data_IF_960312900872
#
_entry.id   IF_960312900872
#
_cell.length_a   1.000
_cell.length_b   1.000
_cell.length_c   1.000
_cell.angle_alpha   90.00
_cell.angle_beta   90.00
_cell.angle_gamma   90.00
#
_symmetry.space_group_name_H-M   'P 1'
#
loop_
_entity.id
_entity.type
_entity.pdbx_description
1 polymer ?
#
# COMPACT_ATOMS: atom_id res chain seq x y z
N UNK A 1 14.35 -1.32 5.62
CA UNK A 1 14.87 -0.21 4.85
C UNK A 1 16.18 -0.45 3.79
N UNK A 2 15.87 0.13 3.02
CA UNK A 2 16.48 0.39 1.25
C UNK A 2 18.08 1.29 1.87
N UNK A 3 18.75 0.93 1.30
CA UNK A 3 20.21 0.91 1.06
C UNK A 3 20.74 1.20 -0.19
N UNK A 4 21.87 1.83 -0.51
CA UNK A 4 23.04 1.48 -1.59
C UNK A 4 24.01 0.62 -1.31
N UNK A 5 24.46 0.13 -0.08
CA UNK A 5 25.41 -0.45 -0.37
C UNK A 5 25.73 -1.87 -0.83
N UNK A 6 26.19 -2.10 -2.31
CA UNK A 6 26.14 -3.01 -3.29
C UNK A 6 27.72 -4.32 -2.27
N UNK A 7 27.44 -4.07 -0.97
CA UNK A 7 28.43 -5.26 -0.39
C UNK A 7 28.23 -6.20 -0.92
N UNK A 8 28.50 -7.09 -0.64
CA UNK A 8 29.16 -9.09 -0.77
C UNK A 8 27.93 -9.62 -0.19
N UNK A 9 26.58 -9.58 -0.06
CA UNK A 9 25.83 -9.57 1.34
C UNK A 9 24.62 -10.22 0.45
N UNK A 10 24.43 -10.50 -0.69
CA UNK A 10 23.43 -10.87 -2.09
C UNK A 10 23.45 -12.62 -1.58
N UNK A 11 22.29 -13.39 -1.66
CA UNK A 11 22.00 -14.38 -2.55
C UNK A 11 22.13 -14.42 -3.65
N UNK A 12 22.75 -15.19 -4.58
CA UNK A 12 23.31 -14.93 -5.97
C UNK A 12 22.17 -16.09 -6.46
N UNK A 13 21.53 -15.41 -7.13
CA UNK A 13 20.54 -16.52 -8.26
C UNK A 13 20.50 -15.98 -9.83
N UNK A 14 20.65 -17.02 -9.96
CA UNK A 14 20.54 -16.83 -11.57
C UNK A 14 18.80 -16.79 -12.37
N UNK A 15 18.89 -15.79 -13.49
CA UNK A 15 17.40 -15.52 -13.50
C UNK A 15 16.34 -16.80 -14.38
N UNK A 16 16.47 -17.46 -13.26
CA UNK A 16 15.58 -19.05 -13.18
C UNK A 16 14.37 -18.64 -11.89
N UNK A 17 13.79 -19.47 -12.03
CA UNK A 17 12.62 -19.59 -10.58
C UNK A 17 13.13 -19.43 -9.51
N UNK A 18 12.93 -17.97 -8.71
CA UNK A 18 12.97 -17.54 -7.43
C UNK A 18 11.99 -17.98 -6.14
N UNK A 19 12.10 -18.61 -5.44
CA UNK A 19 10.78 -18.69 -4.63
C UNK A 19 11.34 -18.15 -3.06
N UNK A 20 10.54 -17.46 -2.76
CA UNK A 20 10.77 -16.54 -1.43
C UNK A 20 9.76 -16.54 -0.37
N UNK A 21 10.03 -16.95 0.57
CA UNK A 21 8.88 -16.35 1.92
C UNK A 21 9.06 -15.42 2.34
N UNK A 22 7.53 -14.63 2.56
CA UNK A 22 7.45 -13.40 2.80
C UNK A 22 6.96 -13.12 4.49
N UNK A 23 7.01 -11.81 5.21
CA UNK A 23 6.31 -11.88 6.38
C UNK A 23 5.90 -10.73 6.43
N UNK A 24 4.62 -10.83 6.67
CA UNK A 24 3.34 -9.41 6.65
C UNK A 24 4.54 -8.25 7.16
N UNK A 25 3.83 -7.32 6.94
CA UNK A 25 3.98 -5.64 7.09
C UNK A 25 4.86 -5.33 8.59
N UNK A 26 4.30 -6.08 9.27
CA UNK A 26 4.52 -6.01 10.79
C UNK A 26 5.57 -6.89 11.70
N UNK A 27 5.71 -7.74 10.93
CA UNK A 27 6.61 -8.82 11.41
C UNK A 27 5.95 -9.70 12.46
N UNK A 28 4.55 -10.12 12.18
CA UNK A 28 3.93 -10.61 13.20
C UNK A 28 3.21 -9.96 14.64
N UNK A 29 3.46 -8.59 14.42
CA UNK A 29 3.26 -7.68 15.55
C UNK A 29 1.88 -7.94 16.24
N UNK A 30 0.91 -7.68 15.02
CA UNK A 30 -0.21 -7.39 15.12
C UNK A 30 -1.38 -9.54 14.86
N UNK A 31 -1.56 -9.70 15.90
CA UNK A 31 -2.39 -10.99 16.28
C UNK A 31 -3.63 -10.59 15.43
N UNK A 32 -4.25 -12.48 15.85
CA UNK A 32 -5.63 -12.77 15.57
C UNK A 32 -6.10 -12.90 17.00
N UNK A 33 -6.63 -11.43 17.19
CA UNK A 33 -7.72 -11.45 18.34
C UNK A 33 -8.38 -10.13 18.42
N UNK A 34 -9.91 -10.26 19.15
CA UNK A 34 -10.48 -9.53 19.00
C UNK A 34 -10.42 -7.97 19.55
N UNK A 35 -9.03 -7.30 19.82
CA UNK A 35 -8.73 -6.38 20.48
C UNK A 35 -8.03 -5.90 19.54
N UNK A 36 -7.74 -4.51 19.07
CA UNK A 36 -7.05 -3.26 18.51
C UNK A 36 -5.80 -2.54 19.36
N UNK A 37 -5.39 -3.18 19.94
CA UNK A 37 -4.04 -2.26 21.56
C UNK A 37 -3.02 -2.33 20.39
N UNK A 38 -2.92 -3.44 19.94
CA UNK A 38 -1.64 -4.37 19.14
C UNK A 38 -1.46 -3.00 17.81
N UNK A 39 -2.92 -2.79 17.29
CA UNK A 39 -2.38 -1.38 16.17
C UNK A 39 -1.96 -0.19 16.67
N UNK A 40 -3.05 -0.22 18.05
CA UNK A 40 -2.82 1.85 18.75
C UNK A 40 -1.23 1.67 19.06
N UNK A 41 -0.43 0.71 19.60
CA UNK A 41 0.96 0.26 19.86
C UNK A 41 2.07 0.21 19.15
N UNK A 42 1.62 -0.36 17.94
CA UNK A 42 2.47 -0.53 16.91
C UNK A 42 4.17 0.30 17.04
N UNK A 43 5.22 0.08 16.99
CA UNK A 43 6.12 0.80 16.44
C UNK A 43 6.80 0.80 14.84
N UNK A 44 6.21 2.12 14.46
CA UNK A 44 6.30 2.18 13.06
C UNK A 44 7.29 2.38 12.47
N UNK A 45 8.19 2.60 13.38
CA UNK A 45 9.98 2.32 13.14
C UNK A 45 10.36 1.52 12.35
N UNK A 46 9.63 0.38 12.19
CA UNK A 46 9.55 -0.93 11.84
C UNK A 46 9.95 -1.62 10.95
N UNK A 47 8.71 -0.82 10.44
CA UNK A 47 7.97 -1.46 9.35
C UNK A 47 8.70 -0.21 7.81
N UNK A 48 8.93 -1.56 7.01
CA UNK A 48 8.78 -2.40 6.56
C UNK A 48 9.66 -3.56 6.34
N UNK A 49 9.49 -4.92 6.72
CA UNK A 49 10.55 -6.33 6.76
C UNK A 49 10.20 -6.81 5.64
N UNK A 50 11.29 -6.45 4.58
CA UNK A 50 11.30 -7.21 3.07
C UNK A 50 12.47 -7.99 3.04
N UNK A 51 12.05 -8.64 2.47
CA UNK A 51 12.69 -10.32 1.71
C UNK A 51 13.84 -9.69 0.93
N UNK A 52 14.72 -9.93 1.25
CA UNK A 52 16.29 -9.51 -0.22
C UNK A 52 17.33 -9.06 0.82
N UNK A 53 18.27 -8.47 -0.04
CA UNK A 53 18.42 -8.15 -1.60
C UNK A 53 18.17 -8.97 -2.26
N UNK A 54 18.12 -9.46 -3.06
CA UNK A 54 18.68 -10.60 -4.37
C UNK A 54 19.44 -10.25 -5.43
N UNK A 55 20.58 -10.82 -5.84
CA UNK A 55 21.41 -10.32 -6.74
C UNK A 55 21.22 -10.98 -8.02
N UNK A 56 20.74 -10.58 -8.90
CA UNK A 56 20.58 -10.48 -10.30
C UNK A 56 21.60 -10.50 -11.05
N UNK A 57 21.80 -11.94 -12.12
CA UNK A 57 22.20 -12.23 -12.57
C UNK A 57 21.62 -12.69 -13.85
N UNK A 58 22.77 -12.21 -15.23
CA UNK A 58 22.05 -13.23 -16.63
C UNK A 58 22.58 -14.80 -16.68
N UNK A 59 21.90 -15.45 -17.66
CA UNK A 59 22.74 -16.86 -17.86
C UNK A 59 24.23 -16.90 -17.90
N UNK A 60 24.62 -15.85 -18.02
CA UNK A 60 26.21 -16.40 -17.98
C UNK A 60 27.10 -16.10 -16.85
N UNK A 61 26.12 -15.54 -15.61
CA UNK A 61 26.40 -15.29 -14.41
C UNK A 61 27.22 -13.86 -14.11
N UNK A 62 26.27 -12.47 -15.35
CA UNK A 62 26.91 -11.40 -15.03
C UNK A 62 25.51 -10.41 -14.51
N UNK A 63 26.06 -9.77 -14.19
CA UNK A 63 24.86 -8.95 -13.27
C UNK A 63 24.58 -7.84 -13.87
N UNK A 64 23.17 -7.39 -13.57
CA UNK A 64 22.71 -6.16 -13.69
C UNK A 64 23.51 -5.13 -13.60
N UNK A 65 23.39 -4.41 -14.47
CA UNK A 65 24.32 -2.94 -14.43
C UNK A 65 23.33 -1.80 -14.34
N UNK A 66 23.76 -0.58 -13.58
CA UNK A 66 22.79 0.76 -13.73
C UNK A 66 22.94 1.06 -15.22
N UNK A 67 21.75 1.29 -15.64
CA UNK A 67 20.85 1.52 -17.08
C UNK A 67 19.90 0.27 -17.68
N UNK A 68 20.44 -0.87 -16.84
CA UNK A 68 19.73 -2.25 -17.43
C UNK A 68 18.11 -2.03 -16.90
N UNK A 69 17.34 -2.81 -17.24
CA UNK A 69 16.17 -2.81 -16.72
C UNK A 69 15.91 -3.85 -16.39
N UNK A 70 15.69 -4.24 -15.03
CA UNK A 70 15.07 -5.61 -14.59
C UNK A 70 13.50 -5.88 -14.79
N UNK A 71 12.88 -6.98 -15.54
CA UNK A 71 12.04 -7.45 -15.84
C UNK A 71 11.60 -8.85 -14.36
N UNK A 72 10.85 -8.12 -14.18
CA UNK A 72 9.83 -9.61 -12.79
C UNK A 72 8.61 -9.53 -13.27
N UNK A 73 8.64 -10.70 -13.01
CA UNK A 73 7.41 -11.84 -13.74
C UNK A 73 6.72 -12.35 -12.48
N UNK A 74 5.48 -12.52 -11.85
CA UNK A 74 5.20 -12.77 -10.39
C UNK A 74 4.45 -13.95 -10.65
N UNK A 75 5.14 -15.61 -10.92
CA UNK A 75 4.87 -16.74 -11.27
C UNK A 75 3.80 -16.95 -10.82
N UNK A 76 3.87 -16.81 -8.92
CA UNK A 76 2.68 -17.16 -8.21
C UNK A 76 2.78 -16.64 -6.98
N UNK A 77 2.01 -16.91 -6.20
CA UNK A 77 1.81 -15.98 -4.97
C UNK A 77 0.68 -16.60 -4.04
N UNK A 78 1.06 -16.35 -2.63
CA UNK A 78 -0.29 -16.26 -1.72
C UNK A 78 0.15 -16.47 -0.15
N UNK A 79 -0.71 -17.05 0.76
CA UNK A 79 -0.23 -16.89 2.16
C UNK A 79 0.57 -18.25 2.29
N UNK A 80 1.62 -18.42 3.57
CA UNK A 80 1.91 -19.22 3.89
C UNK A 80 0.95 -20.07 4.61
N UNK A 81 1.70 -21.85 3.83
CA UNK A 81 1.14 -22.72 4.81
C UNK A 81 0.63 -22.75 6.07
N UNK A 82 -0.72 -22.74 6.97
CA UNK A 82 -1.18 -22.71 8.38
C UNK A 82 -0.60 -21.31 9.36
N UNK A 83 -0.80 -20.13 7.82
CA UNK A 83 -0.78 -19.12 8.05
C UNK A 83 -2.06 -18.16 7.30
N UNK A 84 -3.39 -18.98 6.71
CA UNK A 84 -4.17 -18.41 6.18
C UNK A 84 -5.06 -17.53 6.72
N UNK A 85 -4.74 -16.34 7.19
CA UNK A 85 -5.19 -15.00 7.55
C UNK A 85 -4.53 -13.99 7.67
N UNK A 86 -5.29 -12.97 8.11
CA UNK A 86 -4.52 -11.59 7.56
C UNK A 86 -5.06 -10.25 8.47
N UNK A 87 -4.89 -9.00 8.43
CA UNK A 87 -5.31 -8.23 8.79
C UNK A 87 -5.61 -6.72 8.12
N UNK A 88 -6.50 -5.65 8.55
CA UNK A 88 -6.69 -5.13 8.24
C UNK A 88 -6.95 -3.80 8.99
N UNK A 89 -6.54 -2.47 9.15
CA UNK A 89 -6.34 -1.68 10.50
C UNK A 89 -6.42 -0.76 10.20
N UNK A 90 -6.99 0.30 10.98
CA UNK A 90 -7.64 1.54 11.28
C UNK A 90 -6.17 2.45 11.63
N UNK A 91 -4.80 2.88 11.64
CA UNK A 91 -3.64 3.26 12.31
C UNK A 91 -4.75 4.65 13.46
N UNK A 92 -4.25 4.77 14.59
CA UNK A 92 -4.97 5.92 15.15
C UNK A 92 -4.10 6.99 14.83
N UNK A 93 -4.63 8.37 15.20
CA UNK A 93 -4.63 9.77 15.03
C UNK A 93 -2.65 10.03 15.70
N UNK A 94 -2.75 9.54 16.73
CA UNK A 94 -1.48 9.63 17.22
C UNK A 94 -0.04 8.66 16.78
N UNK A 95 -0.91 7.64 15.92
CA UNK A 95 0.13 6.86 15.40
C UNK A 95 0.37 6.43 14.53
N UNK A 96 0.40 7.25 13.09
CA UNK A 96 0.22 6.70 12.30
C UNK A 96 -1.08 7.75 11.36
N UNK A 97 -2.08 7.51 11.35
CA UNK A 97 -2.90 7.91 10.95
C UNK A 97 -3.57 7.60 9.37
N UNK A 98 -4.04 8.48 8.57
CA UNK A 98 -4.15 7.50 6.89
C UNK A 98 -4.99 8.14 6.40
N UNK A 99 -6.01 8.09 5.55
CA UNK A 99 -6.83 8.81 4.58
C UNK A 99 -8.56 9.19 5.35
N UNK A 100 -8.91 9.00 6.32
CA UNK A 100 -10.18 9.43 7.00
C UNK A 100 -9.98 9.82 8.19
N UNK A 101 -8.94 9.82 8.88
CA UNK A 101 -8.23 10.20 10.35
C UNK A 101 -9.34 10.46 11.10
N UNK A 102 -9.68 12.07 10.20
CA UNK A 102 -10.66 13.14 11.01
C UNK A 102 -11.86 12.54 11.22
N UNK A 103 -12.23 11.59 10.86
CA UNK A 103 -13.10 11.08 10.73
C UNK A 103 -13.45 9.70 11.68
N UNK A 104 -12.09 8.98 11.42
CA UNK A 104 -11.87 7.80 12.42
C UNK A 104 -10.64 8.18 12.82
N UNK A 105 -10.68 8.33 13.78
CA UNK A 105 -9.06 8.74 14.64
C UNK A 105 -8.38 7.51 15.80
N UNK A 106 -9.40 6.77 16.17
CA UNK A 106 -9.20 5.58 16.84
C UNK A 106 -8.39 4.37 16.13
N UNK A 107 -7.61 4.09 16.65
CA UNK A 107 -7.14 2.69 16.35
C UNK A 107 -7.98 1.50 16.57
N UNK A 108 -8.38 0.63 15.03
CA UNK A 108 -9.05 -0.06 14.98
C UNK A 108 -8.56 -1.12 13.96
N UNK A 109 -9.56 -2.64 13.79
CA UNK A 109 -8.96 -3.59 13.37
C UNK A 109 -10.23 -4.53 12.78
N UNK A 110 -9.83 -5.23 11.55
CA UNK A 110 -11.03 -6.48 11.06
C UNK A 110 -9.73 -7.37 11.07
N UNK A 111 -10.00 -8.71 11.00
CA UNK A 111 -9.12 -10.38 10.79
C UNK A 111 -9.81 -10.77 9.79
N UNK A 112 -9.28 -11.40 9.07
CA UNK A 112 -9.90 -12.00 7.86
C UNK A 112 -9.17 -13.44 7.70
N UNK A 113 -9.95 -14.15 7.04
CA UNK A 113 -9.93 -15.73 6.81
C UNK A 113 -9.59 -16.02 5.83
N UNK A 114 -8.64 -16.95 5.40
CA UNK A 114 -8.61 -17.18 3.64
C UNK A 114 -9.12 -18.44 2.70
N UNK A 115 -10.13 -18.28 2.36
CA UNK A 115 -10.63 -19.23 1.07
C UNK A 115 -10.89 -18.58 -0.18
N UNK A 116 -12.14 -18.02 0.73
CA UNK A 116 -12.28 -16.01 0.42
C UNK A 116 -12.07 -15.11 1.36
N UNK A 117 -11.77 -14.22 1.21
CA UNK A 117 -11.54 -13.38 2.06
C UNK A 117 -12.82 -12.89 2.58
N UNK A 118 -13.06 -13.34 3.86
CA UNK A 118 -13.94 -12.95 4.78
C UNK A 118 -14.04 -12.90 6.04
N UNK A 119 -14.57 -11.73 6.80
CA UNK A 119 -14.33 -11.40 8.18
C UNK A 119 -15.47 -11.61 9.33
N UNK A 120 -15.10 -12.26 10.43
CA UNK A 120 -16.11 -12.07 11.40
C UNK A 120 -16.52 -10.46 11.81
N UNK A 121 -15.53 -9.72 11.36
CA UNK A 121 -16.19 -8.13 12.18
C UNK A 121 -16.66 -7.66 11.05
N UNK A 122 -16.72 -8.02 9.87
CA UNK A 122 -17.58 -7.56 8.94
C UNK A 122 -18.63 -8.38 8.19
N UNK A 123 -19.60 -8.64 8.73
CA UNK A 123 -20.33 -10.20 8.16
C UNK A 123 -20.97 -9.72 7.11
N UNK A 124 -21.70 -10.59 6.26
CA UNK A 124 -22.31 -10.30 4.80
C UNK A 124 -21.50 -10.09 4.01
N UNK A 125 -19.79 -9.95 4.40
CA UNK A 125 -19.47 -9.89 2.98
C UNK A 125 -18.34 -11.11 2.24
N UNK A 126 -17.83 -11.11 1.38
CA UNK A 126 -16.98 -12.38 1.00
C UNK A 126 -16.55 -11.93 -0.51
N UNK A 127 -15.27 -12.63 -0.84
CA UNK A 127 -14.64 -11.93 -2.08
C UNK A 127 -13.86 -12.47 -2.27
N UNK A 128 -13.60 -12.90 -3.79
CA UNK A 128 -12.13 -13.46 -4.08
C UNK A 128 -10.97 -12.57 -3.81
N UNK A 129 -9.66 -12.68 -3.32
CA UNK A 129 -8.40 -11.97 -3.08
C UNK A 129 -7.73 -11.55 -4.59
N UNK A 130 -7.41 -10.60 -4.94
CA UNK A 130 -6.40 -9.79 -5.78
C UNK A 130 -5.00 -9.98 -4.96
N UNK A 131 -4.48 -11.63 -4.84
CA UNK A 131 -2.95 -11.24 -4.03
C UNK A 131 -2.20 -10.64 -5.06
N UNK A 132 -1.59 -9.39 -3.99
CA UNK A 132 -0.32 -9.10 -4.67
C UNK A 132 0.67 -8.18 -3.64
N UNK A 133 1.61 -8.40 -4.01
CA UNK A 133 3.00 -7.72 -2.94
C UNK A 133 2.56 -5.81 -2.90
N UNK A 134 2.17 -5.16 -1.75
CA UNK A 134 2.72 -3.85 -1.88
C UNK A 134 4.06 -3.19 -2.03
N UNK A 135 4.83 -4.30 -1.45
CA UNK A 135 6.41 -3.91 -1.56
C UNK A 135 7.05 -4.93 -3.26
N UNK A 136 7.56 -3.92 -3.99
CA UNK A 136 8.40 -4.63 -5.17
C UNK A 136 9.29 -3.58 -5.78
N UNK A 137 10.69 -4.00 -5.47
CA UNK A 137 11.72 -2.71 -5.66
C UNK A 137 13.09 -3.26 -5.92
N UNK A 138 14.26 -2.35 -6.31
CA UNK A 138 15.41 -2.03 -7.00
C UNK A 138 16.16 -1.59 -5.84
N UNK A 139 17.31 -1.86 -5.64
CA UNK A 139 18.19 -0.70 -4.35
C UNK A 139 18.62 0.66 -5.18
N UNK A 140 18.21 1.54 -4.92
CA UNK A 140 18.58 2.96 -5.29
C UNK A 140 20.46 2.93 -5.38
N UNK A 141 20.50 3.88 -6.11
CA UNK A 141 21.95 4.51 -6.02
C UNK A 141 22.25 5.21 -5.28
N UNK A 142 23.34 5.86 -4.49
CA UNK A 142 23.71 6.53 -3.52
C UNK A 142 23.31 7.69 -3.81
N UNK A 143 23.59 8.62 -5.63
CA UNK A 143 22.77 9.76 -5.68
C UNK A 143 21.36 9.85 -5.62
N UNK A 144 20.51 8.82 -5.96
CA UNK A 144 18.71 8.86 -5.80
C UNK A 144 19.01 8.52 -4.60
N UNK A 145 19.41 8.12 -3.62
CA UNK A 145 19.21 7.95 -2.28
C UNK A 145 19.62 9.90 -1.61
N UNK A 146 20.41 10.06 -1.98
CA UNK A 146 20.62 11.98 -1.99
C UNK A 146 19.57 12.39 -2.04
N UNK A 147 18.77 12.11 -3.47
CA UNK A 147 17.71 13.24 -3.93
C UNK A 147 16.35 13.27 -3.01
N UNK A 148 16.66 11.68 -2.36
CA UNK A 148 15.27 11.54 -1.32
C UNK A 148 15.52 11.91 -0.22
N UNK A 149 16.76 12.30 0.45
CA UNK A 149 17.20 12.55 1.86
C UNK A 149 16.90 13.67 1.71
N UNK A 150 16.76 14.57 0.77
CA UNK A 150 17.09 16.19 0.43
C UNK A 150 16.38 16.70 1.29
N UNK A 151 16.60 18.10 1.96
CA UNK A 151 15.45 18.98 3.21
C UNK A 151 14.67 19.45 1.61
N UNK A 152 14.72 19.43 0.87
CA UNK A 152 14.18 20.16 -0.11
C UNK A 152 12.79 19.26 -0.84
N UNK A 153 13.15 17.83 -0.62
CA UNK A 153 12.09 16.27 -0.94
C UNK A 153 10.66 16.87 0.39
N UNK A 154 11.33 17.80 1.66
CA UNK A 154 10.62 17.51 2.62
C UNK A 154 9.54 18.90 2.21
N UNK A 155 10.26 20.23 2.22
CA UNK A 155 9.23 21.16 2.50
C UNK A 155 8.16 21.14 1.18
N UNK A 156 7.86 20.25 0.30
CA UNK A 156 6.66 20.16 -0.41
C UNK A 156 5.69 19.58 -0.14
N UNK A 157 6.13 18.75 1.11
CA UNK A 157 4.84 17.79 1.87
C UNK A 157 4.38 19.01 3.02
N UNK A 158 4.90 19.87 3.13
CA UNK A 158 4.22 20.47 4.18
C UNK A 158 3.06 21.48 4.09
N UNK A 159 2.66 21.54 2.21
CA UNK A 159 1.88 22.22 1.73
C UNK A 159 0.73 21.62 1.34
N UNK A 160 0.60 20.51 1.57
CA UNK A 160 -1.13 20.04 0.86
C UNK A 160 -1.85 19.23 2.02
N UNK A 161 -1.43 18.81 2.59
CA UNK A 161 -2.31 18.13 4.19
C UNK A 161 -1.49 17.84 5.26
N UNK A 162 -1.82 18.61 6.56
CA UNK A 162 -1.05 18.28 7.39
C UNK A 162 -0.93 17.00 7.98
N UNK A 163 -0.91 15.52 7.51
CA UNK A 163 -0.74 14.54 8.18
C UNK A 163 0.75 14.47 8.34
N UNK A 164 1.63 13.18 8.73
CA UNK A 164 2.80 13.26 9.31
C UNK A 164 3.25 12.56 8.10
N UNK A 165 4.16 13.26 7.58
CA UNK A 165 4.89 12.86 6.08
C UNK A 165 5.77 11.50 6.35
N UNK A 166 6.01 10.83 5.12
CA UNK A 166 7.24 9.88 5.40
C UNK A 166 8.31 10.11 6.12
N UNK A 167 9.03 9.35 7.49
CA UNK A 167 9.97 9.43 8.13
C UNK A 167 11.34 9.72 7.49
N UNK A 168 11.80 10.54 7.73
CA UNK A 168 13.67 10.92 7.33
C UNK A 168 14.27 9.60 7.81
N UNK A 169 15.35 8.76 7.44
CA UNK A 169 15.68 7.84 7.91
C UNK A 169 15.64 8.39 9.24
N UNK A 170 15.89 6.81 10.29
CA UNK A 170 15.52 6.48 11.42
C UNK A 170 16.15 5.64 11.66
N UNK A 171 17.35 5.93 12.59
CA UNK A 171 17.82 4.59 13.37
C UNK A 171 17.31 3.63 13.84
N UNK A 172 16.52 4.26 14.96
CA UNK A 172 15.58 3.31 15.32
C UNK A 172 14.61 2.66 14.73
N UNK A 173 14.28 0.78 15.28
CA UNK A 173 13.99 -0.03 14.37
C UNK A 173 14.52 -0.40 12.83
N UNK A 174 15.88 -0.32 12.75
CA UNK A 174 16.04 -0.40 11.52
C UNK A 174 17.12 -1.94 11.11
N UNK A 175 16.85 -2.53 10.40
CA UNK A 175 17.04 -3.74 10.04
C UNK A 175 18.05 -3.75 8.94
N UNK A 176 18.80 -3.87 8.95
CA UNK A 176 20.29 -3.94 7.46
C UNK A 176 20.49 -5.12 7.31
N UNK A 177 19.97 -6.73 7.56
CA UNK A 177 19.83 -7.41 6.83
C UNK A 177 21.22 -8.44 7.81
N UNK A 178 22.28 -8.67 6.70
CA UNK A 178 23.61 -9.22 7.75
C UNK A 178 24.95 -8.09 8.62
N UNK A 179 24.46 -7.33 8.61
CA UNK A 179 25.26 -6.16 9.04
C UNK A 179 24.82 -5.79 10.14
N UNK A 180 25.78 -6.41 11.59
CA UNK A 180 25.63 -6.52 12.80
C UNK A 180 25.30 -5.02 13.63
N UNK A 181 24.47 -4.60 13.98
CA UNK A 181 23.52 -4.05 14.97
C UNK A 181 24.73 -3.03 15.72
N UNK A 182 24.58 -1.75 16.23
CA UNK A 182 25.43 -1.52 17.00
C UNK A 182 27.06 -0.97 16.32
N UNK A 183 27.34 -1.41 15.12
CA UNK A 183 28.94 -1.55 14.49
C UNK A 183 29.30 -0.45 14.18
N UNK A 184 29.65 0.38 13.57
CA UNK A 184 30.50 1.91 12.82
C UNK A 184 29.36 2.09 11.64
N UNK A 185 29.84 0.40 11.01
CA UNK A 185 29.42 0.35 9.51
C UNK A 185 27.87 0.45 9.38
N UNK A 186 27.31 -0.36 10.65
CA UNK A 186 25.68 -0.07 10.88
C UNK A 186 24.72 0.73 11.20
N UNK A 187 25.78 1.73 12.13
CA UNK A 187 25.53 3.11 12.49
C UNK A 187 25.19 4.31 11.44
N UNK A 188 26.53 4.27 10.58
CA UNK A 188 26.91 4.76 9.22
C UNK A 188 25.46 4.88 8.48
N UNK A 189 24.88 3.46 7.65
CA UNK A 189 23.86 3.16 6.86
C UNK A 189 22.92 3.31 7.13
N UNK A 190 22.15 3.08 8.71
CA UNK A 190 20.79 3.70 9.62
C UNK A 190 20.53 4.72 9.28
N UNK A 191 21.68 5.39 9.19
CA UNK A 191 21.39 7.28 9.69
C UNK A 191 20.93 7.78 8.06
N UNK A 192 21.20 6.76 7.09
CA UNK A 192 21.48 7.55 5.60
C UNK A 192 19.66 6.41 4.64
N UNK A 193 19.94 5.49 5.40
CA UNK A 193 19.43 4.07 4.80
C UNK A 193 17.90 5.24 4.50
N UNK A 194 16.86 4.95 3.83
CA UNK A 194 15.41 5.62 3.85
C UNK A 194 14.53 4.54 4.34
N UNK A 195 13.69 4.98 4.69
CA UNK A 195 12.33 4.23 5.29
C UNK A 195 11.31 3.59 3.55
N UNK A 196 11.33 2.98 3.65
CA UNK A 196 10.13 1.93 2.87
C UNK A 196 8.74 2.04 2.75
N UNK A 197 8.23 3.38 3.17
CA UNK A 197 6.96 3.87 3.54
C UNK A 197 6.48 4.16 2.39
N UNK A 198 7.20 5.17 1.43
CA UNK A 198 6.66 5.44 0.16
C UNK A 198 7.65 5.14 -0.62
N UNK A 199 6.65 4.48 -1.70
CA UNK A 199 6.66 4.34 -3.26
C UNK A 199 7.65 5.70 -3.81
N UNK A 200 8.71 4.93 -5.06
CA UNK A 200 9.81 6.00 -5.20
C UNK A 200 10.30 5.63 -7.21
N UNK A 201 10.84 6.15 -7.37
CA UNK A 201 11.38 6.07 -8.65
C UNK A 201 11.88 4.27 -8.99
N UNK A 202 12.35 3.52 -7.99
CA UNK A 202 12.91 2.65 -7.93
C UNK A 202 11.73 1.48 -7.69
N UNK A 203 10.29 1.88 -7.68
CA UNK A 203 9.07 0.93 -7.23
C UNK A 203 9.10 1.20 -5.70
N UNK A 204 9.41 0.29 -5.20
CA UNK A 204 9.21 -0.14 -3.54
C UNK A 204 7.43 -0.11 -3.02
N UNK A 205 7.18 0.72 -2.24
CA UNK A 205 5.68 0.68 -1.83
C UNK A 205 4.76 1.27 -2.07
N UNK A 206 4.36 0.41 -3.72
CA UNK A 206 3.78 1.44 -4.49
C UNK A 206 1.66 0.83 -4.17
N UNK A 207 1.86 -0.50 -3.57
CA UNK A 207 0.31 -0.50 -3.30
C UNK A 207 -0.02 -0.74 -4.59
N UNK A 208 0.22 -1.20 -5.49
CA UNK A 208 -0.78 -1.39 -6.83
C UNK A 208 -1.22 -2.89 -6.44
N UNK A 209 -3.05 -2.72 -6.32
CA UNK A 209 -3.42 -4.12 -6.03
C UNK A 209 -3.39 -5.22 -7.61
N UNK A 210 -3.46 -4.28 -9.14
CA UNK A 210 -3.15 -4.75 -10.28
C UNK A 210 -1.76 -5.51 -10.53
N UNK A 211 -0.70 -5.23 -9.59
CA UNK A 211 0.53 -6.02 -9.44
C UNK A 211 0.45 -6.96 -9.03
N UNK A 212 -0.50 -8.22 -9.84
CA UNK A 212 -0.91 -9.51 -9.13
C UNK A 212 -0.07 -10.61 -9.73
N UNK A 213 -0.66 -12.29 -9.49
CA UNK A 213 -0.22 -13.26 -10.47
C UNK A 213 -0.36 -12.88 -11.77
N UNK A 214 0.56 -13.28 -12.11
CA UNK A 214 1.32 -13.09 -13.86
C UNK A 214 1.36 -11.88 -14.22
N UNK A 215 1.25 -11.03 -13.60
CA UNK A 215 1.82 -9.50 -13.86
C UNK A 215 3.09 -9.69 -13.63
N UNK A 216 3.67 -8.37 -14.99
CA UNK A 216 5.39 -7.96 -15.20
C UNK A 216 5.90 -6.91 -14.70
N UNK A 217 6.79 -6.78 -13.78
CA UNK A 217 7.20 -5.32 -13.83
C UNK A 217 8.42 -4.84 -14.38
N UNK A 218 8.36 -3.66 -14.78
CA UNK A 218 10.07 -3.57 -15.31
C UNK A 218 10.85 -2.45 -14.59
N UNK A 219 11.62 -2.41 -13.50
CA UNK A 219 11.97 -1.88 -12.40
C UNK A 219 13.48 -1.23 -13.07
N UNK A 220 13.53 -0.04 -13.00
CA UNK A 220 14.84 0.55 -13.18
C UNK A 220 15.81 -0.10 -11.97
N UNK A 221 17.45 -0.28 -12.84
CA UNK A 221 18.35 -1.04 -12.02
C UNK A 221 19.31 0.64 -11.97
N UNK A 222 19.29 0.92 -10.47
CA UNK A 222 20.54 1.33 -10.22
C UNK A 222 22.06 1.39 -9.55
N UNK A 223 22.05 -0.31 -9.29
CA UNK A 223 23.18 -0.04 -8.73
C UNK A 223 23.27 -2.21 -9.44
N UNK A 224 24.98 -2.27 -9.64
CA UNK A 224 25.32 -3.60 -9.85
C UNK A 224 24.50 -4.39 -9.22
N UNK A 225 23.57 -5.90 -9.95
CA UNK A 225 23.03 -6.92 -9.17
C UNK A 225 21.44 -6.72 -9.20
N UNK A 226 21.35 -5.15 -9.32
CA UNK A 226 20.00 -4.52 -9.00
C UNK A 226 19.30 -4.48 -7.38
N UNK A 227 19.87 -5.74 -6.52
CA UNK A 227 19.25 -6.04 -4.95
C UNK A 227 17.64 -5.88 -4.95
N UNK A 228 17.20 -6.65 -5.45
CA UNK A 228 15.82 -6.37 -5.77
C UNK A 228 15.24 -7.06 -4.48
N UNK A 229 14.51 -6.58 -4.01
CA UNK A 229 13.41 -6.66 -2.76
C UNK A 229 12.26 -6.33 -2.98
N UNK A 230 11.36 -7.60 -1.91
CA UNK A 230 9.62 -7.47 -2.12
C UNK A 230 9.31 -7.83 -0.74
N UNK A 231 8.20 -7.74 -0.14
CA UNK A 231 7.49 -7.37 0.89
C UNK A 231 6.18 -6.98 0.89
N UNK A 232 5.37 -7.03 2.10
CA UNK A 232 4.10 -6.56 2.70
C UNK A 232 2.92 -7.31 1.20
N UNK A 233 2.88 -8.12 2.14
CA UNK A 233 1.70 -9.52 0.92
C UNK A 233 0.32 -8.93 1.49
N UNK A 234 -0.20 -8.55 0.43
CA UNK A 234 -1.23 -8.52 0.34
C UNK A 234 -2.62 -10.02 -0.34
N UNK A 235 -3.42 -10.02 0.58
CA UNK A 235 -4.55 -11.14 0.54
C UNK A 235 -5.26 -10.35 -1.01
N UNK A 236 -5.74 -9.15 -0.39
CA UNK A 236 -6.39 -7.70 -1.07
C UNK A 236 -6.51 -6.73 -0.96
N UNK A 237 -6.21 -5.83 -1.88
CA UNK A 237 -6.52 -4.45 -1.32
C UNK A 237 -8.06 -3.39 -2.25
N UNK A 238 -7.75 -2.79 -1.62
CA UNK A 238 -9.08 -1.39 -2.17
C UNK A 238 -7.55 -0.52 -3.45
N UNK A 239 -8.17 0.08 -4.37
CA UNK A 239 -7.68 0.93 -4.68
C UNK A 239 -7.42 1.73 -3.89
N UNK A 240 -5.98 2.69 -3.28
CA UNK A 240 -5.73 3.79 -2.79
C UNK A 240 -5.25 3.56 -1.26
N UNK A 241 -5.16 1.92 -0.91
CA UNK A 241 -5.29 1.36 0.30
C UNK A 241 -5.37 2.41 1.65
N UNK A 242 -7.04 3.17 1.19
CA UNK A 242 -7.51 3.82 2.04
C UNK A 242 -7.48 4.19 3.66
N UNK A 243 -6.95 2.92 4.32
CA UNK A 243 -6.83 2.69 5.65
C UNK A 243 -5.33 3.07 6.19
N UNK A 244 -4.56 3.14 4.99
CA UNK A 244 -3.29 3.36 5.56
C UNK A 244 -2.53 1.86 6.44
N UNK A 245 -3.32 1.27 6.60
CA UNK A 245 -2.57 -0.24 6.83
C UNK A 245 -4.48 -1.10 6.29
N UNK A 246 -4.52 -0.70 5.27
CA UNK A 246 -5.22 -1.65 4.38
C UNK A 246 -3.67 -2.44 3.49
N UNK A 247 -3.44 -3.75 3.24
CA UNK A 247 -4.54 -3.81 2.26
C UNK A 247 -5.28 -4.96 3.29
N UNK A 248 -5.82 -6.41 2.62
CA UNK A 248 -5.85 -8.02 4.13
C UNK A 248 -4.26 -7.88 3.96
N UNK A 249 -3.52 -7.55 5.28
CA UNK A 249 -2.20 -7.65 5.71
C UNK A 249 -2.12 -8.92 5.96
N UNK A 250 -0.90 -9.75 5.52
CA UNK A 250 -0.21 -11.20 5.97
C UNK A 250 1.00 -11.46 5.27
N UNK A 251 1.11 -12.65 6.07
CA UNK A 251 2.78 -13.32 5.62
C UNK A 251 2.47 -13.86 4.27
N UNK A 252 3.11 -14.49 3.47
CA UNK A 252 3.09 -14.88 2.33
C UNK A 252 4.44 -15.43 1.55
N UNK A 253 3.93 -16.10 0.31
CA UNK A 253 5.21 -16.67 -0.25
C UNK A 253 5.07 -16.09 -1.92
N UNK A 254 6.08 -15.87 -2.63
CA UNK A 254 6.61 -15.00 -3.78
C UNK A 254 7.19 -16.31 -4.80
N UNK A 255 6.72 -16.47 -5.93
CA UNK A 255 7.73 -17.26 -6.88
C UNK A 255 7.86 -16.11 -8.29
N UNK A 256 8.99 -15.53 -8.21
CA UNK A 256 9.44 -14.59 -8.93
C UNK A 256 10.47 -15.41 -10.43
N UNK A 257 9.79 -14.75 -11.79
CA UNK A 257 11.15 -14.96 -12.43
C UNK A 257 11.64 -13.41 -12.92
N UNK A 258 13.34 -13.26 -13.33
CA UNK A 258 13.79 -12.17 -13.49
C UNK A 258 14.46 -12.30 -15.26
N UNK A 259 14.36 -10.92 -15.55
CA UNK A 259 15.21 -11.19 -16.82
C UNK A 259 15.72 -9.91 -17.04
N UNK A 260 17.08 -9.40 -17.02
CA UNK A 260 17.54 -8.90 -17.62
C UNK A 260 17.39 -7.79 -18.88
N UNK A 261 16.99 -6.42 -19.31
CA UNK A 261 17.12 -6.04 -20.28
C UNK A 261 18.24 -5.03 -20.30
N UNK A 262 19.36 -5.68 -20.89
CA UNK A 262 20.01 -4.80 -21.24
C UNK A 262 20.11 -3.17 -21.71
N UNK A 263 20.23 -2.26 -21.03
CA UNK A 263 20.46 -0.69 -21.32
C UNK A 263 19.12 -0.66 -21.41
N UNK A 264 18.05 -1.43 -20.98
CA UNK A 264 16.66 -1.14 -20.67
C UNK A 264 15.67 0.21 -20.47
N UNK A 265 16.38 0.74 -19.67
CA UNK A 265 16.23 2.01 -18.64
C UNK A 265 16.52 2.99 -20.45
N UNK A 266 16.93 3.43 -20.35
CA UNK A 266 17.68 4.29 -21.51
C UNK A 266 16.57 4.33 -23.21
N UNK A 267 16.21 2.81 -23.67
CA UNK A 267 15.39 2.61 -24.34
C UNK A 267 13.80 2.68 -24.29
N UNK A 268 13.37 2.46 -22.78
CA UNK A 268 12.44 2.30 -22.72
C UNK A 268 11.75 3.24 -21.49
N UNK A 269 12.46 3.38 -20.31
CA UNK A 269 12.15 4.92 -19.40
C UNK A 269 12.83 6.18 -19.85
N UNK A 270 11.89 7.24 -20.60
CA UNK A 270 12.25 8.75 -20.68
C UNK A 270 12.53 8.89 -19.32
N UNK A 271 13.34 9.79 -18.36
CA UNK A 271 13.24 10.70 -17.53
C UNK A 271 11.96 11.88 -17.29
N UNK A 272 11.56 12.13 -16.30
CA UNK A 272 10.20 13.10 -16.13
C UNK A 272 10.53 13.32 -15.41
N UNK A 273 11.83 14.36 -14.93
CA UNK A 273 12.55 15.24 -13.82
C UNK A 273 13.71 16.14 -14.01
N UNK A 274 14.16 16.36 -13.14
CA UNK A 274 15.62 17.24 -13.23
C UNK A 274 17.09 16.34 -13.79
N UNK A 275 16.67 15.10 -13.48
CA UNK A 275 17.94 14.21 -13.48
C UNK A 275 17.57 12.94 -14.48
N UNK A 276 18.36 12.04 -15.09
CA UNK A 276 18.33 11.01 -15.69
C UNK A 276 17.41 9.64 -14.78
N UNK A 277 17.47 10.26 -13.50
CA UNK A 277 17.10 8.89 -11.94
C UNK A 277 16.03 9.13 -11.64
N UNK A 278 15.12 10.07 -12.89
CA UNK A 278 13.61 10.30 -12.44
C UNK A 278 13.18 10.18 -13.52
N UNK A 279 13.11 8.27 -12.97
CA UNK A 279 12.27 7.18 -13.99
C UNK A 279 11.08 6.88 -13.49
N UNK A 280 9.98 6.01 -13.59
CA UNK A 280 9.63 5.33 -12.96
C UNK A 280 8.92 3.61 -13.42
N UNK A 281 8.35 2.75 -12.30
CA UNK A 281 8.57 1.55 -13.45
C UNK A 281 6.98 1.83 -14.21
N UNK A 282 7.21 0.48 -15.39
CA UNK A 282 5.90 -0.01 -16.03
C UNK A 282 5.51 -1.24 -15.53
N UNK A 283 3.98 -1.52 -15.52
CA UNK A 283 4.26 -3.14 -15.79
C UNK A 283 3.45 -3.47 -17.05
N UNK A 284 2.92 -4.88 -16.76
CA UNK A 284 1.82 -5.65 -17.86
C UNK A 284 0.70 -6.14 -16.14
N UNK A 285 -0.25 -5.94 -16.58
CA UNK A 285 -1.29 -6.69 -15.72
C UNK A 285 -1.05 -7.96 -15.73
N UNK A 286 -1.42 -8.78 -15.15
CA UNK A 286 -1.33 -10.40 -14.90
C UNK A 286 -3.06 -10.70 -15.81
N UNK A 287 -2.88 -12.02 -16.01
CA UNK A 287 -4.12 -12.69 -16.97
C UNK A 287 -4.92 -13.16 -15.91
N UNK A 288 -4.73 -12.80 -14.58
CA UNK A 288 -5.42 -13.49 -13.45
C UNK A 288 -6.09 -12.49 -12.95
N UNK A 289 -7.07 -12.52 -12.59
CA UNK A 289 -8.23 -11.15 -11.46
C UNK A 289 -9.14 -12.05 -11.33
N UNK A 290 -9.65 -11.45 -10.10
CA UNK A 290 -11.37 -11.42 -9.79
C UNK A 290 -12.31 -10.83 -10.85
N UNK A 291 -13.08 -11.74 -11.57
CA UNK A 291 -14.00 -11.19 -12.44
C UNK A 291 -15.14 -10.16 -11.51
N UNK A 292 -15.79 -9.52 -11.73
CA UNK A 292 -16.66 -8.66 -10.59
C UNK A 292 -17.35 -7.97 -11.84
N UNK A 293 -18.50 -8.49 -12.19
CA UNK A 293 -20.16 -7.81 -13.46
C UNK A 293 -20.89 -6.43 -13.58
N UNK A 294 -20.81 -6.43 -11.39
CA UNK A 294 -22.01 -5.24 -11.61
C UNK A 294 -21.35 -4.56 -10.43
N UNK A 295 -21.55 -3.10 -10.39
CA UNK A 295 -20.56 -2.29 -9.71
C UNK A 295 -21.79 -1.21 -9.07
N UNK A 296 -21.52 -0.63 -7.84
CA UNK A 296 -22.34 0.60 -7.54
C UNK A 296 -20.83 1.38 -7.48
N UNK A 297 -21.36 2.67 -8.58
CA UNK A 297 -20.01 3.78 -8.14
C UNK A 297 -20.96 4.99 -7.53
N UNK A 298 -19.49 5.75 -6.50
CA UNK A 298 -19.82 6.81 -6.19
C UNK A 298 -19.14 7.76 -6.59
N UNK A 299 -19.66 8.84 -6.48
CA UNK A 299 -19.14 10.29 -7.27
C UNK A 299 -18.52 11.71 -5.95
N UNK A 300 -17.17 11.96 -6.02
CA UNK A 300 -16.68 12.84 -5.09
C UNK A 300 -16.21 13.69 -6.21
N UNK A 301 -16.46 15.41 -5.16
CA UNK A 301 -16.08 16.15 -6.44
C UNK A 301 -14.61 16.96 -5.26
N UNK A 302 -13.97 17.71 -5.69
CA UNK A 302 -12.81 18.90 -4.77
C UNK A 302 -13.77 19.45 -4.00
N UNK A 303 -14.90 19.65 -3.54
CA UNK A 303 -15.26 20.64 -2.41
C UNK A 303 -15.70 20.08 -1.18
N UNK A 304 -14.71 20.45 0.00
CA UNK A 304 -14.35 19.52 1.20
C UNK A 304 -15.60 19.45 2.27
N UNK A 305 -15.65 18.83 3.13
CA UNK A 305 -16.49 18.97 4.27
C UNK A 305 -17.50 20.18 4.56
N UNK A 306 -16.56 21.14 4.60
CA UNK A 306 -16.95 22.85 5.10
C UNK A 306 -17.67 23.30 3.93
N UNK A 307 -17.75 23.13 2.61
CA UNK A 307 -18.33 23.30 1.38
C UNK A 307 -17.12 24.23 0.67
N UNK A 308 -16.01 24.20 0.92
CA UNK A 308 -14.88 24.54 0.83
C UNK A 308 -14.18 24.51 -0.73
N UNK A 309 -14.34 25.60 -1.95
CA UNK A 309 -14.31 25.16 -3.46
C UNK A 309 -11.98 24.91 -2.90
N UNK A 310 -11.62 23.27 -3.45
CA UNK A 310 -10.59 23.42 -4.30
C UNK A 310 -10.26 23.26 -5.41
N UNK A 311 -9.26 23.94 -6.00
CA UNK A 311 -8.75 23.55 -7.19
C UNK A 311 -8.37 22.19 -7.84
N UNK A 312 -8.76 21.34 -8.93
CA UNK A 312 -8.53 20.04 -9.09
C UNK A 312 -7.66 19.22 -8.26
N UNK A 313 -8.55 19.40 -7.22
CA UNK A 313 -7.54 18.74 -6.30
C UNK A 313 -8.47 16.99 -6.19
N UNK A 314 -7.71 15.92 -6.51
CA UNK A 314 -8.15 14.66 -7.18
C UNK A 314 -8.45 14.30 -5.50
N UNK A 315 -7.68 14.34 -4.44
CA UNK A 315 -7.58 14.02 -3.50
C UNK A 315 -8.61 14.03 -2.22
N UNK A 316 -9.06 15.86 -2.34
CA UNK A 316 -10.51 16.08 -1.45
C UNK A 316 -11.60 15.68 -2.84
N UNK A 317 -11.52 15.11 -3.76
CA UNK A 317 -12.52 14.91 -4.42
C UNK A 317 -12.54 13.08 -4.59
N UNK A 318 -11.61 12.38 -4.15
CA UNK A 318 -11.91 11.02 -3.52
C UNK A 318 -12.35 10.59 -2.57
N UNK A 319 -11.99 11.66 -1.65
CA UNK A 319 -12.48 11.36 0.25
C UNK A 319 -13.68 11.71 -0.19
N UNK A 320 -14.13 12.40 -0.95
CA UNK A 320 -15.96 12.92 -0.94
C UNK A 320 -16.83 11.74 -1.53
N UNK A 321 -15.83 11.22 -2.13
CA UNK A 321 -16.52 9.36 -2.92
C UNK A 321 -16.05 8.36 -2.12
N UNK A 322 -14.87 8.19 -1.17
CA UNK A 322 -15.33 7.68 -0.02
C UNK A 322 -16.01 8.20 1.07
N UNK A 323 -16.64 8.90 1.46
CA UNK A 323 -17.45 9.54 2.09
C UNK A 323 -18.91 9.48 2.26
N UNK A 324 -19.26 10.03 1.00
CA UNK A 324 -20.53 9.37 0.05
C UNK A 324 -20.84 7.58 -0.23
N UNK A 325 -19.79 6.69 -0.25
CA UNK A 325 -19.90 5.11 -0.13
C UNK A 325 -20.10 4.77 1.41
N UNK A 326 -19.20 5.35 2.43
CA UNK A 326 -19.61 5.06 3.84
C UNK A 326 -20.85 5.48 4.36
N UNK A 327 -21.50 6.67 4.26
CA UNK A 327 -22.78 7.07 4.69
C UNK A 327 -23.84 5.85 3.91
N UNK A 328 -23.69 5.68 2.68
CA UNK A 328 -24.61 4.70 1.92
C UNK A 328 -24.25 3.53 2.54
N UNK A 329 -23.47 2.98 2.58
CA UNK A 329 -23.15 1.43 3.18
C UNK A 329 -23.35 1.07 4.41
N UNK A 330 -23.72 2.54 5.51
CA UNK A 330 -24.35 2.34 6.65
C UNK A 330 -25.38 2.44 7.26
N UNK A 331 -26.05 2.83 5.72
CA UNK A 331 -27.93 2.81 5.91
C UNK A 331 -28.20 1.07 6.23
N UNK A 332 -27.32 -0.10 5.40
CA UNK A 332 -27.43 -1.25 5.75
C UNK A 332 -26.89 -1.95 6.91
N UNK A 333 -26.67 -1.61 7.83
CA UNK A 333 -26.75 -1.90 9.18
C UNK A 333 -25.37 -2.54 9.38
N UNK A 334 -24.20 -1.63 8.52
CA UNK A 334 -22.72 -1.52 9.06
C UNK A 334 -22.05 -0.34 9.50
N UNK A 335 -21.45 -0.47 10.88
CA UNK A 335 -20.46 1.05 11.31
C UNK A 335 -19.75 1.51 10.01
N UNK A 336 -19.35 2.85 10.43
CA UNK A 336 -19.16 3.37 9.61
C UNK A 336 -17.43 2.88 9.22
N UNK A 337 -16.88 2.18 10.25
CA UNK A 337 -15.23 1.77 10.46
C UNK A 337 -15.45 0.89 9.72
N UNK A 338 -16.17 -0.33 9.84
CA UNK A 338 -16.63 -1.64 9.00
C UNK A 338 -16.60 -1.23 7.74
N UNK A 339 -17.28 -0.01 7.10
CA UNK A 339 -17.27 0.03 5.95
C UNK A 339 -16.13 0.69 5.70
N UNK A 340 -15.57 1.24 5.90
CA UNK A 340 -14.19 1.91 5.82
C UNK A 340 -12.95 1.16 5.97
N UNK A 341 -12.93 0.04 6.74
CA UNK A 341 -11.58 -1.00 6.79
C UNK A 341 -12.26 -2.17 5.02
N UNK A 342 -13.52 -2.32 5.44
CA UNK A 342 -13.73 -2.75 3.82
C UNK A 342 -13.32 -2.45 2.39
N UNK A 343 -13.38 -1.03 2.54
CA UNK A 343 -13.19 -0.14 1.11
C UNK A 343 -11.76 -0.26 1.13
N UNK A 344 -10.98 -0.40 2.22
CA UNK A 344 -9.34 -0.51 1.96
C UNK A 344 -8.74 -1.65 1.57
N UNK A 345 -9.84 -2.74 1.22
CA UNK A 345 -9.75 -4.03 1.60
C UNK A 345 -10.04 -5.06 0.33
N UNK A 346 -11.32 -4.52 -0.01
CA UNK A 346 -12.24 -5.45 -1.13
C UNK A 346 -11.59 -4.73 -2.39
N UNK A 347 -11.94 -4.97 -3.47
CA UNK A 347 -11.48 -5.33 -4.43
C UNK A 347 -12.31 -3.79 -5.54
N UNK A 348 -12.40 -2.44 -4.38
CA UNK A 348 -13.14 -1.74 -5.17
C UNK A 348 -11.94 -0.40 -6.12
N UNK A 349 -12.55 -0.06 -7.30
CA UNK A 349 -12.18 0.59 -8.37
C UNK A 349 -12.08 2.22 -8.11
N UNK A 350 -11.11 2.90 -7.94
CA UNK A 350 -10.60 4.44 -7.04
C UNK A 350 -10.18 4.57 -8.94
N UNK A 351 -10.78 5.66 -9.43
CA UNK A 351 -10.34 6.78 -10.53
C UNK A 351 -11.20 7.96 -10.77
N UNK A 352 -9.77 8.84 -10.90
CA UNK A 352 -9.51 10.14 -11.19
C UNK A 352 -10.38 10.15 -12.31
N UNK A 353 -11.50 10.29 -12.20
CA UNK A 353 -12.65 10.38 -14.04
C UNK A 353 -12.60 11.64 -14.72
N UNK A 354 -12.11 12.89 -13.36
CA UNK A 354 -11.88 14.00 -14.55
C UNK A 354 -10.99 15.07 -13.80
N UNK A 355 -10.42 15.30 -14.49
CA UNK A 355 -8.82 16.14 -13.73
C UNK A 355 -8.79 17.59 -14.36
N UNK A 356 -9.08 18.00 -15.61
CA UNK A 356 -9.46 18.52 -16.96
C UNK A 356 -10.40 20.11 -16.28
N UNK A 357 -11.68 19.86 -16.08
CA UNK A 357 -12.82 20.42 -15.83
C UNK A 357 -12.79 21.45 -14.73
N UNK A 358 -12.23 22.53 -14.57
CA UNK A 358 -11.87 23.22 -13.74
C UNK A 358 -13.35 24.21 -12.92
N UNK A 359 -13.41 24.46 -11.98
CA UNK A 359 -12.45 24.44 -10.79
C UNK A 359 -12.52 22.48 -10.51
N UNK A 360 -13.37 21.75 -10.69
CA UNK A 360 -13.61 20.64 -10.07
C UNK A 360 -12.90 18.95 -11.08
N UNK A 361 -11.93 18.65 -10.12
CA UNK A 361 -11.53 17.30 -10.00
C UNK A 361 -12.83 16.07 -9.83
N UNK A 362 -12.79 15.48 -10.76
CA UNK A 362 -13.75 14.48 -9.89
C UNK A 362 -13.48 13.24 -9.95
N UNK A 363 -13.64 12.77 -9.02
CA UNK A 363 -13.02 10.73 -8.47
C UNK A 363 -14.28 10.23 -8.18
N UNK A 364 -14.36 8.51 -8.39
CA UNK A 364 -15.12 7.32 -8.70
C UNK A 364 -14.68 6.49 -7.68
N UNK A 365 -15.32 6.40 -6.57
CA UNK A 365 -15.19 5.17 -6.18
C UNK A 365 -16.37 3.97 -6.73
N UNK A 366 -15.86 2.45 -7.52
CA UNK A 366 -16.76 1.58 -7.69
C UNK A 366 -16.26 0.61 -6.63
N UNK A 367 -17.96 0.01 -6.47
CA UNK A 367 -17.89 -1.34 -5.35
C UNK A 367 -18.53 -2.65 -5.74
N UNK A 368 -18.31 -3.90 -6.54
CA UNK A 368 -18.65 -4.80 -6.65
C UNK A 368 -19.55 -5.25 -5.77
N UNK A 369 -20.55 -5.33 -6.10
CA UNK A 369 -22.10 -5.55 -5.77
C UNK A 369 -22.02 -7.09 -5.27
N UNK A 370 -21.57 -7.82 -6.06
CA UNK A 370 -21.45 -8.95 -5.41
C UNK A 370 -20.76 -9.73 -4.33
N UNK A 371 -20.29 -8.74 -3.90
CA UNK A 371 -19.40 -9.00 -2.48
C UNK A 371 -20.08 -9.29 -1.74
N UNK A 372 -21.23 -8.27 -1.60
CA UNK A 372 -22.05 -8.59 -0.58
C UNK A 372 -23.48 -9.79 -0.40
N UNK A 373 -23.81 -10.20 0.67
CA UNK A 373 -25.00 -11.02 0.89
C UNK A 373 -26.57 -10.55 0.79
N UNK A 374 -26.56 -9.28 0.62
CA UNK A 374 -27.56 -8.24 0.61
C UNK A 374 -27.56 -7.58 -0.77
N UNK A 375 -28.58 -7.37 -1.34
CA UNK A 375 -28.58 -6.42 -2.41
C UNK A 375 -28.25 -4.98 -2.13
N UNK A 376 -27.35 -4.47 -2.07
CA UNK A 376 -27.20 -2.73 -1.81
C UNK A 376 -27.83 -1.83 -3.23
N UNK A 377 -28.10 -2.07 -4.20
CA UNK A 377 -29.01 -1.02 -5.09
C UNK A 377 -29.85 -0.45 -4.39
N UNK A 378 -29.96 0.58 -4.84
CA UNK A 378 -31.00 1.82 -4.58
C UNK A 378 -33.08 0.72 -5.15
N UNK A 379 -33.58 1.23 -4.73
CA UNK A 379 -34.81 0.55 -4.74
C UNK A 379 -35.73 1.63 -4.44
N UNK A 380 -36.63 1.32 -4.99
CA UNK A 380 -38.24 2.41 -5.02
C UNK A 380 -38.86 2.56 -4.24
N UNK A 381 -39.03 1.32 -2.91
CA UNK A 381 -39.77 0.68 -1.98
C UNK A 381 -39.51 0.74 -0.67
N UNK A 382 -38.09 1.03 -0.24
CA UNK A 382 -37.43 0.93 1.47
C UNK A 382 -36.11 0.90 1.27
N UNK A 383 -35.98 1.79 1.74
CA UNK A 383 -33.96 1.30 2.75
C UNK A 383 -34.07 -0.04 3.17
N UNK A 384 -32.96 -0.86 2.01
CA UNK A 384 -33.15 -2.07 2.73
C UNK A 384 -32.43 -2.87 4.18
N UNK A 385 -32.95 -3.08 4.93
CA UNK A 385 -32.72 -3.65 5.89
C UNK A 385 -32.03 -4.75 6.59
N UNK A 386 -30.43 -4.31 6.95
CA UNK A 386 -29.22 -5.06 7.31
C UNK A 386 -28.83 -6.31 6.58
N UNK A 387 -27.62 -6.38 6.69
CA UNK A 387 -27.06 -8.02 6.88
C UNK A 387 -28.18 -8.88 7.63
N UNK A 388 -28.32 -9.79 7.04
CA UNK A 388 -28.92 -10.96 7.87
C UNK A 388 -29.06 -11.67 9.13
N UNK A 389 -27.66 -11.21 9.47
CA UNK A 389 -27.27 -11.82 10.94
C UNK A 389 -25.71 -10.71 11.25
N UNK A 390 -26.38 -9.59 11.74
CA UNK A 390 -25.66 -8.97 12.37
C UNK A 390 -25.57 -9.59 13.80
N UNK A 391 -24.22 -10.03 14.44
CA UNK A 391 -24.03 -10.57 15.48
C UNK A 391 -23.49 -9.99 16.34
N UNK A 392 -22.73 -8.75 15.71
CA UNK A 392 -21.85 -7.83 16.30
C UNK A 392 -22.01 -6.63 15.70
N UNK A 393 -22.47 -5.69 16.32
CA UNK A 393 -22.78 -3.97 15.23
C UNK A 393 -22.00 -3.20 15.13
N UNK A 394 -20.23 -3.77 16.02
CA UNK A 394 -18.96 -2.79 15.74
C UNK A 394 -17.85 -3.22 15.58
N UNK A 395 -16.86 -2.93 15.09
CA UNK A 395 -15.17 -3.65 15.25
C UNK A 395 -14.79 -3.36 16.83
N UNK A 396 -13.53 -4.51 16.60
CA UNK A 396 -12.27 -4.02 17.53
C UNK A 396 -11.88 -2.45 17.56
N UNK A 397 -11.89 -1.62 18.55
CA UNK A 397 -11.29 -0.27 18.43
C UNK A 397 -10.73 -0.03 19.62
N UNK A 398 -9.61 1.21 19.90
CA UNK A 398 -9.23 1.74 20.96
C UNK A 398 -10.22 3.34 21.17
N UNK A 399 -9.63 3.45 22.32
CA UNK A 399 -10.12 5.36 22.75
C UNK A 399 -8.74 5.97 22.49
N UNK A 400 -9.50 7.12 21.37
CA UNK A 400 -8.78 7.98 21.27
C UNK A 400 -8.17 8.99 22.55
N UNK A 401 -6.74 9.38 22.10
CA UNK A 401 -6.10 9.95 23.52
C UNK A 401 -6.66 11.72 23.46
N UNK A 402 -6.70 12.19 22.27
CA UNK A 402 -6.83 13.32 22.52
C UNK A 402 -6.02 14.20 22.11
N UNK A 403 -4.65 13.69 22.41
CA UNK A 403 -3.44 14.76 22.15
C UNK A 403 -2.85 15.24 20.65
N UNK A 404 -3.48 15.28 20.18
CA UNK A 404 -3.67 15.57 18.66
C UNK A 404 -4.65 16.44 17.95
N UNK A 405 -4.14 17.92 17.18
CA UNK A 405 -5.65 18.02 16.91
C UNK A 405 -6.34 17.69 15.35
N UNK A 406 -7.35 17.80 14.81
CA UNK A 406 -8.14 17.82 13.78
C UNK A 406 -7.11 18.54 12.76
N UNK A 407 -6.53 17.46 11.84
CA UNK A 407 -5.42 17.91 10.68
C UNK A 407 -6.08 19.05 9.85
N UNK A 408 -5.88 20.28 9.75
CA UNK A 408 -6.30 21.61 9.30
C UNK A 408 -5.62 21.37 8.05
N UNK A 409 -5.77 21.26 6.84
CA UNK A 409 -5.41 21.70 5.24
C UNK A 409 -5.19 23.24 5.51
N UNK A 410 -3.52 23.60 5.52
CA UNK A 410 -3.12 24.92 5.09
C UNK A 410 -3.77 25.77 4.21
N UNK A 411 -4.26 24.92 2.77
CA UNK A 411 -5.07 25.03 2.09
C UNK A 411 -6.31 25.93 2.16
N UNK A 412 -6.90 25.73 3.24
CA UNK A 412 -8.21 25.86 4.17
C UNK A 412 -8.35 27.18 4.93
N UNK A 413 -6.96 27.03 5.38
CA UNK A 413 -6.62 28.80 6.23
C UNK A 413 -6.28 30.33 5.26
N UNK A 414 -6.68 30.50 4.13
CA UNK A 414 -6.24 31.32 3.19
C UNK A 414 -7.54 31.42 2.69
#
# INVERSE_FOLDING_TARGET
>A
MMDAAGGDITKEYTAEDVKHADFSSTEGAIKDHTAAIDVKTLDQSTVHYLSGPIRVVDVDGKPAKPSDLLSVEICNLGPLPGDEWGFTAIFGRENGGGFLTDHFPCAAKAIWYFEFAYSPHIPGVRFPGLTHPGIIGTAPSMELLNIWNSPQSLTLCEVQQSRPPANLPLTKGCLLGKIEEGTPEWERIAREAARTVPGRENGGNCDIKNLSRGSKVYLPVFVEGANLSTGDMHFSQGDDEVSFCGAIEMSGFLELKCEIIRDGMKEYLTPMGPTPLHVNPIFEIGPVEPRFSDWLVFEGINVDESGRQHFLDATVAYKRAMLNAIDYLSRFGYSKEQVYLLLSCCPCEGRISGIVDSPNALATLAIPTSIFDQDIRPKTNKVPTGPRLVRNPDIPQCTYDGKLPTTINPSAAA
#
